data_IF_921073586129
#
_entry.id   IF_921073586129
#
_cell.length_a   1.000
_cell.length_b   1.000
_cell.length_c   1.000
_cell.angle_alpha   90.00
_cell.angle_beta   90.00
_cell.angle_gamma   90.00
#
_symmetry.space_group_name_H-M   'P 1'
#
loop_
_entity.id
_entity.type
_entity.pdbx_description
1 polymer ?
#
# COMPACT_ATOMS: atom_id res chain seq x y z
N UNK A 1 -58.57 -24.17 27.08
CA UNK A 1 -57.57 -23.30 26.89
C UNK A 1 -56.77 -22.54 28.11
N UNK A 2 -55.51 -23.68 28.68
CA UNK A 2 -54.80 -23.66 29.42
C UNK A 2 -53.64 -24.35 29.44
N UNK A 3 -53.06 -25.23 28.53
CA UNK A 3 -52.00 -26.21 28.64
C UNK A 3 -50.72 -26.19 28.04
N UNK A 4 -50.24 -24.38 27.39
CA UNK A 4 -49.21 -24.24 26.83
C UNK A 4 -48.32 -23.33 27.38
N UNK A 5 -48.71 -22.75 28.53
CA UNK A 5 -47.55 -21.68 29.37
C UNK A 5 -46.33 -22.63 30.19
N UNK A 6 -46.58 -23.50 30.54
CA UNK A 6 -45.71 -24.15 31.71
C UNK A 6 -44.13 -24.97 30.79
N UNK A 7 -44.40 -25.32 29.20
CA UNK A 7 -43.20 -25.66 28.51
C UNK A 7 -42.26 -24.78 28.30
N UNK A 8 -42.36 -23.47 28.25
CA UNK A 8 -41.75 -22.38 27.36
C UNK A 8 -40.58 -21.76 28.64
N UNK A 9 -40.90 -22.03 30.33
CA UNK A 9 -40.17 -21.41 31.14
C UNK A 9 -39.02 -22.29 31.48
N UNK A 10 -39.06 -23.48 31.07
CA UNK A 10 -37.94 -24.51 31.32
C UNK A 10 -36.22 -23.76 30.73
N UNK A 11 -36.74 -23.34 29.59
CA UNK A 11 -35.42 -22.82 28.87
C UNK A 11 -34.97 -21.79 29.31
N UNK A 12 -35.21 -20.92 30.51
CA UNK A 12 -35.12 -19.18 30.69
C UNK A 12 -33.66 -18.74 31.77
N UNK A 13 -33.57 -20.50 31.97
CA UNK A 13 -32.59 -19.48 33.70
C UNK A 13 -31.76 -20.83 34.21
N UNK A 14 -30.72 -20.73 32.66
CA UNK A 14 -29.49 -21.28 33.13
C UNK A 14 -28.70 -20.25 32.86
N UNK A 15 -28.38 -19.01 33.37
CA UNK A 15 -27.25 -18.24 32.93
C UNK A 15 -26.25 -18.47 33.95
N UNK A 16 -25.53 -19.11 33.15
CA UNK A 16 -23.46 -19.67 33.77
C UNK A 16 -23.41 -18.52 33.56
N UNK A 17 -22.92 -17.59 34.95
CA UNK A 17 -22.09 -16.42 34.97
C UNK A 17 -20.66 -16.76 34.69
N UNK A 18 -20.08 -15.93 34.09
CA UNK A 18 -18.20 -16.14 34.33
C UNK A 18 -17.92 -16.05 35.86
N UNK A 19 -16.92 -16.96 35.99
CA UNK A 19 -16.11 -16.72 37.15
C UNK A 19 -14.91 -15.39 37.22
N UNK A 20 -14.44 -14.90 37.81
CA UNK A 20 -13.75 -14.07 38.42
C UNK A 20 -12.25 -14.32 37.73
N UNK A 21 -11.82 -15.45 37.64
CA UNK A 21 -10.61 -16.15 37.21
C UNK A 21 -10.80 -16.54 35.61
N UNK A 22 -11.73 -16.75 34.97
CA UNK A 22 -12.11 -16.51 33.62
C UNK A 22 -11.60 -15.37 32.95
N UNK A 23 -12.50 -14.54 33.89
CA UNK A 23 -12.12 -12.91 33.19
C UNK A 23 -10.77 -12.93 33.40
N UNK A 24 -10.29 -13.39 34.44
CA UNK A 24 -8.64 -12.44 34.80
C UNK A 24 -7.45 -13.23 33.99
N UNK A 25 -8.00 -14.63 33.88
CA UNK A 25 -6.85 -15.06 32.75
C UNK A 25 -6.99 -14.63 31.29
N UNK A 26 -7.85 -14.92 30.87
CA UNK A 26 -8.54 -14.21 29.47
C UNK A 26 -7.98 -12.58 29.49
N UNK A 27 -7.77 -11.68 30.45
CA UNK A 27 -7.03 -10.43 30.39
C UNK A 27 -5.89 -10.34 29.83
N UNK A 28 -5.09 -11.53 30.90
CA UNK A 28 -3.83 -11.66 30.79
C UNK A 28 -3.73 -12.22 29.75
N UNK A 29 -4.26 -13.49 28.76
CA UNK A 29 -3.60 -14.27 27.61
C UNK A 29 -3.73 -12.74 26.37
N UNK A 30 -5.12 -12.20 26.71
CA UNK A 30 -5.15 -10.97 25.90
C UNK A 30 -4.33 -10.34 25.13
N UNK A 31 -3.58 -9.84 26.86
CA UNK A 31 -2.69 -9.06 27.09
C UNK A 31 -1.33 -9.35 26.72
N UNK A 32 -0.85 -10.62 26.79
CA UNK A 32 0.28 -11.19 26.26
C UNK A 32 0.27 -11.51 24.47
N UNK A 33 -1.14 -11.79 24.18
CA UNK A 33 -1.07 -11.96 22.41
C UNK A 33 -1.09 -10.35 21.71
N UNK A 34 -1.59 -9.50 22.46
CA UNK A 34 -1.41 -8.16 21.84
C UNK A 34 -0.44 -7.62 21.84
N UNK A 35 0.32 -7.71 23.17
CA UNK A 35 1.36 -7.11 23.43
C UNK A 35 2.44 -7.63 22.50
N UNK A 36 2.34 -8.90 21.94
CA UNK A 36 3.74 -9.79 21.03
C UNK A 36 3.10 -9.24 19.36
N UNK A 37 1.83 -9.06 19.18
CA UNK A 37 1.73 -8.40 17.33
C UNK A 37 2.58 -6.80 17.31
N UNK A 38 2.37 -6.25 18.41
CA UNK A 38 2.42 -4.30 18.58
C UNK A 38 4.06 -4.81 17.98
N UNK A 39 5.24 -5.84 18.73
CA UNK A 39 6.44 -5.46 18.25
C UNK A 39 7.04 -6.15 16.75
N UNK A 40 5.86 -6.95 16.31
CA UNK A 40 6.33 -7.75 15.30
C UNK A 40 5.87 -6.64 13.87
N UNK A 41 4.19 -5.59 14.02
CA UNK A 41 4.30 -4.99 13.43
C UNK A 41 4.69 -3.57 12.65
N UNK A 42 5.89 -2.93 12.96
CA UNK A 42 6.22 -2.13 12.99
C UNK A 42 7.54 -2.40 11.35
N UNK A 43 8.14 -3.48 11.10
CA UNK A 43 8.92 -3.85 9.91
C UNK A 43 8.01 -4.22 8.95
N UNK A 44 6.55 -5.20 9.29
CA UNK A 44 5.77 -5.39 8.24
C UNK A 44 5.07 -4.29 7.45
N UNK A 45 4.45 -3.33 8.30
CA UNK A 45 4.18 -2.56 7.66
C UNK A 45 4.70 -1.68 6.23
N UNK A 46 6.39 -1.42 7.06
CA UNK A 46 7.28 -0.89 6.13
C UNK A 46 7.49 -1.38 4.49
N UNK A 47 7.65 -3.21 4.59
CA UNK A 47 7.78 -4.15 3.70
C UNK A 47 6.71 -4.06 2.90
N UNK A 48 5.33 -4.05 3.79
CA UNK A 48 4.28 -3.80 2.32
C UNK A 48 3.61 -2.47 1.70
N UNK A 49 4.23 -1.33 2.33
CA UNK A 49 4.40 -0.43 1.77
C UNK A 49 5.27 -0.05 0.63
N UNK A 50 6.40 -1.02 0.91
CA UNK A 50 7.59 -0.71 -0.27
C UNK A 50 6.94 -1.79 -1.55
N UNK A 51 6.32 -2.83 -0.78
CA UNK A 51 5.73 -3.39 -1.93
C UNK A 51 4.45 -2.93 -3.01
N UNK A 52 3.54 -2.32 -1.76
CA UNK A 52 2.42 -1.83 -2.78
C UNK A 52 3.13 -0.46 -3.29
N UNK A 53 3.88 0.38 -3.22
CA UNK A 53 4.74 1.17 -3.95
C UNK A 53 5.29 0.67 -5.31
N UNK A 54 5.60 -0.53 -5.46
CA UNK A 54 6.20 -1.16 -6.62
C UNK A 54 4.85 -1.64 -7.50
N UNK A 55 4.16 -1.81 -7.04
CA UNK A 55 2.54 -2.48 -7.66
C UNK A 55 1.98 -1.57 -7.96
N UNK A 56 1.76 -0.02 -7.14
CA UNK A 56 1.73 1.10 -7.81
C UNK A 56 1.76 1.47 -9.16
N UNK A 57 3.16 1.71 -9.64
CA UNK A 57 4.53 2.11 -10.04
C UNK A 57 3.94 1.20 -11.15
N UNK A 58 3.87 0.00 -11.26
CA UNK A 58 4.05 -1.00 -12.53
C UNK A 58 2.66 -0.66 -12.93
N UNK A 59 1.25 -1.00 -12.28
CA UNK A 59 0.28 -0.27 -12.71
C UNK A 59 0.29 1.29 -13.59
N UNK A 60 0.94 1.94 -12.94
CA UNK A 60 1.08 3.52 -13.48
C UNK A 60 1.38 3.18 -14.64
N UNK A 61 2.16 2.72 -15.05
CA UNK A 61 3.50 2.21 -16.57
C UNK A 61 2.31 1.93 -17.40
N UNK A 62 1.45 0.90 -17.50
CA UNK A 62 0.59 0.36 -17.80
C UNK A 62 -0.59 1.60 -18.45
N UNK A 63 -1.18 2.41 -17.28
CA UNK A 63 -1.97 3.28 -17.49
C UNK A 63 -1.27 4.38 -18.65
N UNK A 64 0.28 4.64 -18.41
CA UNK A 64 0.38 5.44 -19.29
C UNK A 64 0.53 5.49 -20.62
N UNK A 65 1.15 3.93 -20.80
CA UNK A 65 1.07 3.18 -22.29
C UNK A 65 -0.42 3.72 -22.85
N UNK A 66 -1.74 2.96 -22.12
CA UNK A 66 -2.59 3.34 -22.44
C UNK A 66 -3.26 4.80 -22.79
N UNK A 67 -2.93 5.19 -21.87
CA UNK A 67 -2.77 6.83 -21.94
C UNK A 67 -2.41 7.34 -23.32
N UNK A 68 -1.02 6.94 -24.11
CA UNK A 68 -0.37 7.27 -25.16
C UNK A 68 -1.06 6.46 -26.44
N UNK A 69 -1.64 5.31 -26.40
CA UNK A 69 -2.68 5.18 -27.60
C UNK A 69 -3.56 5.69 -27.92
N UNK A 70 -4.48 6.05 -26.33
CA UNK A 70 -5.57 7.27 -27.33
C UNK A 70 -4.69 8.71 -27.38
N UNK A 71 -3.80 9.03 -26.86
CA UNK A 71 -3.63 10.65 -26.76
C UNK A 71 -2.36 11.26 -28.04
N UNK A 72 -2.11 9.96 -27.99
CA UNK A 72 -0.60 10.21 -28.69
C UNK A 72 1.03 10.89 -27.85
N UNK A 73 0.56 11.04 -27.14
CA UNK A 73 1.09 11.60 -26.26
C UNK A 73 1.46 11.04 -24.77
N UNK A 74 2.78 11.27 -23.88
CA UNK A 74 2.79 10.48 -22.26
C UNK A 74 2.08 11.80 -21.51
N UNK A 75 1.12 10.99 -20.10
CA UNK A 75 0.77 11.95 -19.25
C UNK A 75 1.87 12.21 -18.83
N UNK A 76 1.74 13.83 -18.04
CA UNK A 76 2.45 14.44 -17.68
C UNK A 76 2.05 15.12 -16.45
N UNK A 77 2.81 15.28 -15.32
CA UNK A 77 2.21 15.77 -13.99
C UNK A 77 1.54 14.75 -13.21
N UNK A 78 1.15 15.09 -12.18
CA UNK A 78 0.60 14.64 -10.95
C UNK A 78 -0.56 13.88 -11.21
N UNK A 79 -0.61 12.54 -10.77
CA UNK A 79 -2.20 11.44 -11.24
C UNK A 79 -3.25 12.32 -10.58
N UNK A 80 -4.14 12.49 -11.07
CA UNK A 80 -5.42 13.13 -10.95
C UNK A 80 -6.84 12.03 -10.57
N UNK A 81 -8.11 12.30 -10.06
CA UNK A 81 -8.53 11.24 -9.92
C UNK A 81 -9.27 10.61 -10.91
N UNK A 82 -9.37 12.05 -12.78
CA UNK A 82 -10.09 11.58 -13.88
C UNK A 82 -9.00 10.65 -14.43
N UNK A 83 -7.44 10.77 -14.12
CA UNK A 83 -6.87 9.86 -15.36
C UNK A 83 -7.20 8.47 -14.26
N UNK A 84 -7.06 8.57 -12.24
CA UNK A 84 -7.12 7.46 -12.11
C UNK A 84 -8.47 6.15 -12.63
N UNK A 85 -9.28 7.02 -12.27
CA UNK A 85 -10.35 6.66 -12.78
C UNK A 85 -10.70 6.16 -14.30
N UNK A 86 -10.40 6.78 -15.21
CA UNK A 86 -10.36 6.14 -16.12
C UNK A 86 -9.11 4.94 -17.08
N UNK A 87 -7.97 5.08 -16.26
CA UNK A 87 -7.28 4.20 -16.83
C UNK A 87 -6.15 3.46 -15.59
N UNK A 88 -6.68 3.23 -14.33
CA UNK A 88 -6.69 2.75 -13.00
C UNK A 88 -7.67 1.61 -12.17
N UNK A 89 -9.13 2.00 -12.49
CA UNK A 89 -10.16 1.68 -12.07
C UNK A 89 -10.59 2.02 -10.72
N UNK A 90 -9.69 3.14 -9.76
CA UNK A 90 -9.32 3.41 -8.88
C UNK A 90 -9.38 4.31 -8.51
N UNK A 91 -9.05 5.18 -7.13
CA UNK A 91 -8.69 6.33 -6.92
C UNK A 91 -7.45 6.79 -7.17
N UNK A 92 -7.01 7.98 -7.09
CA UNK A 92 -5.28 7.84 -7.40
C UNK A 92 -4.77 7.77 -6.73
N UNK A 93 -3.63 6.91 -5.97
CA UNK A 93 -2.79 6.48 -5.22
C UNK A 93 -2.00 7.82 -4.22
N UNK A 94 -2.95 8.04 -3.42
CA UNK A 94 -2.71 9.45 -2.42
C UNK A 94 -2.17 8.74 -1.13
N UNK A 95 -1.53 10.12 -0.52
CA UNK A 95 -0.37 9.63 0.49
C UNK A 95 -1.30 10.07 1.80
N UNK A 96 -1.24 9.43 3.08
CA UNK A 96 -2.22 9.71 4.19
C UNK A 96 -2.38 11.11 4.37
N UNK A 97 -1.24 11.90 3.61
CA UNK A 97 -0.91 13.21 4.41
C UNK A 97 -1.65 14.17 2.85
N UNK A 98 -2.24 13.60 2.28
CA UNK A 98 -3.24 14.82 0.83
C UNK A 98 -2.31 14.53 0.19
N UNK A 99 -0.60 14.67 -0.01
CA UNK A 99 0.18 14.41 -0.64
C UNK A 99 0.26 13.91 -1.88
N UNK A 100 0.49 14.29 -3.65
CA UNK A 100 0.48 12.94 -4.44
C UNK A 100 1.96 12.53 -4.20
N UNK A 101 2.20 10.39 -4.46
CA UNK A 101 2.81 10.11 -3.70
C UNK A 101 3.40 9.89 -5.07
N UNK A 102 3.00 10.08 -6.51
CA UNK A 102 3.33 9.71 -7.45
C UNK A 102 2.54 10.41 -8.74
N UNK A 103 3.76 10.78 -10.20
CA UNK A 103 3.60 11.70 -10.61
C UNK A 103 4.25 11.42 -12.24
N UNK A 104 3.71 11.40 -13.29
CA UNK A 104 4.29 11.59 -14.59
C UNK A 104 5.36 12.66 -14.96
N UNK A 105 6.81 11.79 -15.65
CA UNK A 105 7.56 13.32 -16.21
C UNK A 105 7.65 12.38 -17.60
N UNK A 106 6.95 13.48 -18.09
CA UNK A 106 7.33 13.24 -19.76
C UNK A 106 8.47 13.53 -19.53
N UNK A 107 9.58 13.07 -20.79
CA UNK A 107 11.10 13.20 -21.39
C UNK A 107 11.03 13.51 -22.83
N UNK A 108 10.20 12.91 -23.58
CA UNK A 108 10.61 12.70 -24.95
C UNK A 108 8.71 12.84 -25.38
N UNK A 109 8.69 12.36 -26.49
CA UNK A 109 6.89 12.27 -27.39
C UNK A 109 6.85 10.56 -26.91
N UNK A 110 7.93 9.93 -26.43
CA UNK A 110 8.00 8.56 -27.06
C UNK A 110 8.45 7.76 -25.53
N UNK A 111 9.10 8.66 -24.44
CA UNK A 111 9.74 8.09 -23.49
C UNK A 111 9.00 8.63 -21.80
N UNK A 112 8.54 8.34 -21.10
CA UNK A 112 8.09 9.17 -19.89
C UNK A 112 8.72 8.40 -18.96
N UNK A 113 8.32 8.58 -17.73
CA UNK A 113 8.99 8.47 -16.28
C UNK A 113 7.95 8.10 -15.42
N UNK A 114 7.72 7.61 -14.70
CA UNK A 114 7.16 7.02 -13.88
C UNK A 114 7.41 7.47 -12.21
N UNK A 115 7.70 8.61 -11.74
CA UNK A 115 8.34 8.95 -10.15
C UNK A 115 7.00 8.72 -9.03
N UNK A 116 7.53 8.21 -8.39
CA UNK A 116 7.23 7.94 -6.61
C UNK A 116 8.29 8.99 -6.26
N UNK A 117 7.31 9.41 -5.65
CA UNK A 117 7.43 10.98 -4.03
C UNK A 117 7.87 9.75 -2.67
N UNK A 118 8.84 8.94 -2.42
CA UNK A 118 8.48 8.68 -1.41
C UNK A 118 8.90 9.09 -0.06
N UNK A 119 8.13 9.11 1.28
CA UNK A 119 8.48 9.58 2.74
C UNK A 119 9.72 9.53 3.18
N UNK A 120 10.18 10.38 4.07
CA UNK A 120 11.16 10.48 4.22
C UNK A 120 11.33 9.49 5.47
N UNK A 121 11.52 7.88 4.94
CA UNK A 121 11.40 6.67 6.22
C UNK A 121 12.57 5.56 5.79
N UNK A 122 13.97 5.83 6.40
CA UNK A 122 14.83 5.26 5.92
C UNK A 122 14.30 3.39 5.75
N UNK A 123 13.94 3.08 6.23
CA UNK A 123 13.68 1.64 6.35
C UNK A 123 12.79 1.45 5.44
N UNK A 124 11.54 1.96 4.74
CA UNK A 124 10.91 2.11 3.49
C UNK A 124 12.10 1.81 1.97
N UNK A 125 12.89 2.77 2.30
CA UNK A 125 13.52 3.08 1.32
C UNK A 125 14.89 1.86 1.29
N UNK A 126 15.23 1.36 1.82
CA UNK A 126 15.95 0.15 2.40
C UNK A 126 15.39 -0.81 1.42
N UNK A 127 14.21 -1.25 1.89
CA UNK A 127 12.99 -2.18 1.48
C UNK A 127 12.76 -1.57 -0.20
N UNK A 128 12.61 -0.90 -0.29
CA UNK A 128 12.39 -0.84 -1.87
C UNK A 128 13.63 -1.03 -2.38
N UNK A 129 14.79 -0.47 -2.21
CA UNK A 129 15.92 -0.93 -2.93
C UNK A 129 16.11 -2.58 -3.19
N UNK A 130 15.80 -3.31 -2.51
CA UNK A 130 15.64 -4.67 -2.14
C UNK A 130 15.15 -5.41 -3.35
N UNK A 131 13.76 -4.61 -3.95
CA UNK A 131 12.92 -4.68 -5.10
C UNK A 131 13.78 -4.28 -6.34
N UNK A 132 14.23 -3.26 -6.33
CA UNK A 132 14.68 -2.21 -7.32
C UNK A 132 15.42 -2.82 -8.20
N UNK A 133 16.05 -3.90 -8.26
CA UNK A 133 16.48 -4.55 -9.30
C UNK A 133 15.52 -5.34 -10.26
N UNK A 134 14.79 -5.84 -9.44
CA UNK A 134 13.78 -6.56 -10.17
C UNK A 134 12.33 -6.43 -10.67
N UNK A 135 12.66 -5.00 -10.27
CA UNK A 135 11.50 -4.06 -10.46
C UNK A 135 11.68 -2.87 -12.12
N UNK A 136 12.76 -2.94 -11.87
CA UNK A 136 13.48 -1.66 -13.21
C UNK A 136 12.89 -0.24 -12.35
N UNK A 137 13.20 -0.40 -10.71
CA UNK A 137 13.26 1.17 -10.14
C UNK A 137 14.72 1.69 -10.21
N UNK A 138 14.65 2.98 -10.66
CA UNK A 138 16.11 3.93 -10.46
C UNK A 138 16.07 4.87 -9.62
N UNK A 139 17.17 5.55 -8.93
CA UNK A 139 17.41 6.68 -8.17
C UNK A 139 17.58 7.95 -8.78
N UNK A 140 17.66 7.89 -10.22
CA UNK A 140 17.99 9.27 -11.02
C UNK A 140 17.16 8.93 -12.16
N UNK A 141 17.09 9.97 -12.94
CA UNK A 141 15.50 10.65 -13.79
C UNK A 141 16.65 9.38 -15.38
N UNK A 142 18.04 9.46 -15.70
CA UNK A 142 18.45 8.99 -16.66
C UNK A 142 18.22 7.18 -16.75
N UNK A 143 17.97 6.78 -15.72
CA UNK A 143 17.97 5.38 -15.43
C UNK A 143 19.31 4.66 -15.31
N UNK A 144 19.88 5.36 -14.72
CA UNK A 144 21.69 4.93 -14.18
C UNK A 144 21.96 4.09 -13.54
N UNK A 145 21.39 4.24 -12.09
CA UNK A 145 21.46 3.38 -10.84
C UNK A 145 20.53 2.74 -10.79
N UNK A 146 20.41 1.72 -9.97
CA UNK A 146 19.20 1.46 -9.16
C UNK A 146 18.73 1.32 -7.91
N UNK A 147 17.48 1.97 -7.67
CA UNK A 147 17.45 2.39 -6.79
C UNK A 147 17.61 1.56 -5.47
N UNK A 148 18.56 2.53 -4.09
CA UNK A 148 19.01 1.86 -3.23
C UNK A 148 20.23 1.62 -3.37
N UNK A 149 20.93 1.63 -4.02
CA UNK A 149 22.37 1.28 -4.41
C UNK A 149 23.46 2.66 -3.20
N UNK A 150 23.01 4.03 -3.44
CA UNK A 150 23.23 4.40 -3.19
C UNK A 150 23.25 4.45 -1.59
N UNK A 151 24.30 4.61 -0.76
CA UNK A 151 24.21 4.44 0.80
C UNK A 151 23.44 5.49 1.67
N UNK A 152 22.75 6.41 1.00
CA UNK A 152 21.37 7.36 1.26
C UNK A 152 20.47 7.49 0.22
N UNK A 153 19.43 6.54 -0.04
CA UNK A 153 18.90 6.75 -1.51
C UNK A 153 18.00 8.15 -1.66
N UNK A 154 17.82 8.83 -2.22
CA UNK A 154 17.02 9.41 -2.76
C UNK A 154 15.51 9.85 -2.15
N UNK A 155 14.89 10.95 -2.11
CA UNK A 155 13.02 10.46 -1.81
C UNK A 155 12.46 10.06 -3.31
N UNK A 156 13.05 10.19 -3.93
CA UNK A 156 12.62 9.82 -5.64
C UNK A 156 12.94 8.93 -6.21
N UNK A 157 12.07 7.70 -7.00
CA UNK A 157 12.39 6.56 -7.52
C UNK A 157 11.74 6.59 -8.85
N UNK A 158 12.25 6.03 -9.70
CA UNK A 158 11.78 6.82 -11.18
C UNK A 158 11.27 5.09 -11.77
N UNK A 159 10.43 5.02 -12.41
CA UNK A 159 10.50 3.82 -13.29
C UNK A 159 10.31 4.05 -14.97
N UNK A 160 11.37 3.72 -15.74
CA UNK A 160 11.21 4.35 -17.34
C UNK A 160 10.01 3.22 -18.01
N UNK A 161 8.95 4.66 -18.67
CA UNK A 161 8.13 3.80 -19.33
C UNK A 161 8.21 3.97 -21.05
N UNK A 162 8.71 3.22 -21.44
CA UNK A 162 8.83 3.03 -23.31
C UNK A 162 8.02 2.16 -23.71
N UNK A 163 7.70 2.52 -25.08
CA UNK A 163 6.85 1.85 -25.81
C UNK A 163 7.39 0.32 -26.58
N UNK A 164 7.14 -0.59 -26.34
CA UNK A 164 7.39 -1.51 -27.24
C UNK A 164 7.81 -1.67 -28.20
#
# INVERSE_FOLDING_TARGET
MRENDAATRKYLLARRGFTLVEILITIVIIGVLAGSMLLVFVPARERAMASRIVSDMRTLKIAAVMYYHEHKSFPDGQINDAFASTYLGRPAPASTDGSAWYSFQSVSSTDCLVVANLPDNPELKRHLGKFARSSGLFQDENATEPYGFSVSPPSKAYMPVALP
#
